data_IF_181479473939
#
_entry.id   IF_181479473939
#
_cell.length_a   1.000
_cell.length_b   1.000
_cell.length_c   1.000
_cell.angle_alpha   90.00
_cell.angle_beta   90.00
_cell.angle_gamma   90.00
#
_symmetry.space_group_name_H-M   'P 1'
#
loop_
_entity.id
_entity.type
_entity.pdbx_description
1 polymer ?
#
# COMPACT_ATOMS: atom_id res chain seq x y z
N UNK A 1 5.40 -11.50 -13.41
CA UNK A 1 5.58 -10.48 -12.58
C UNK A 1 5.78 -9.41 -12.70
N UNK A 2 4.93 -8.38 -13.21
CA UNK A 2 4.69 -7.31 -14.19
C UNK A 2 5.64 -6.19 -12.78
N UNK A 3 7.04 -5.85 -13.46
CA UNK A 3 7.84 -5.06 -12.84
C UNK A 3 7.28 -3.07 -13.06
N UNK A 4 6.46 -2.94 -13.91
CA UNK A 4 5.88 -1.96 -13.98
C UNK A 4 4.85 -1.05 -13.01
N UNK A 5 3.71 -2.79 -12.45
CA UNK A 5 2.84 -2.56 -11.58
C UNK A 5 3.72 -2.64 -10.09
N UNK A 6 4.80 -3.33 -9.93
CA UNK A 6 5.62 -3.25 -8.28
C UNK A 6 6.02 -2.06 -8.66
N UNK A 7 7.01 -1.19 -9.58
CA UNK A 7 7.36 0.25 -9.59
C UNK A 7 6.06 1.26 -9.56
N UNK A 8 4.88 1.14 -9.82
CA UNK A 8 3.90 1.51 -9.62
C UNK A 8 3.54 2.17 -8.46
N UNK A 9 3.10 0.52 -8.02
CA UNK A 9 2.45 0.41 -6.39
C UNK A 9 3.55 0.97 -5.33
N UNK A 10 4.97 0.78 -5.55
CA UNK A 10 5.81 1.45 -4.66
C UNK A 10 6.05 2.64 -4.85
N UNK A 11 5.62 3.34 -5.79
CA UNK A 11 5.80 5.10 -5.68
C UNK A 11 4.30 5.76 -5.43
N UNK A 12 3.56 4.80 -5.89
CA UNK A 12 1.99 5.11 -5.10
C UNK A 12 1.88 5.37 -3.16
N UNK A 13 2.40 4.02 -3.04
CA UNK A 13 2.63 3.85 -1.39
C UNK A 13 3.22 4.82 -0.99
N UNK A 14 4.59 5.49 -1.78
CA UNK A 14 5.36 5.89 -0.49
C UNK A 14 5.03 7.53 -0.59
N UNK A 15 3.65 7.96 -2.01
CA UNK A 15 3.36 9.36 -2.13
C UNK A 15 1.96 9.58 -1.09
N UNK A 16 1.31 8.42 -0.78
CA UNK A 16 0.05 8.42 0.07
C UNK A 16 -0.65 7.35 1.06
N UNK A 17 1.06 6.62 1.23
CA UNK A 17 1.18 6.14 2.78
C UNK A 17 1.88 6.57 3.78
N UNK A 18 0.96 7.51 4.36
CA UNK A 18 1.23 8.10 5.85
C UNK A 18 0.65 7.87 7.03
N UNK A 19 1.53 7.30 7.64
CA UNK A 19 0.59 6.74 9.38
C UNK A 19 1.99 6.68 10.29
N UNK A 20 0.96 7.18 11.59
CA UNK A 20 1.83 7.44 12.58
C UNK A 20 1.32 6.11 13.81
N UNK A 21 0.26 5.27 12.99
CA UNK A 21 0.61 4.02 14.20
C UNK A 21 0.44 2.76 13.21
N UNK A 22 0.81 1.94 13.23
CA UNK A 22 0.73 0.43 12.88
C UNK A 22 -0.46 -0.30 12.02
N UNK A 23 -0.81 -0.99 11.36
CA UNK A 23 -1.98 -1.39 11.37
C UNK A 23 -2.59 -2.50 11.83
N UNK A 24 -3.82 -2.18 12.83
CA UNK A 24 -4.69 -2.62 13.68
C UNK A 24 -5.42 -3.98 13.06
N UNK A 25 -4.95 -5.35 12.79
CA UNK A 25 -5.31 -6.15 12.29
C UNK A 25 -6.30 -7.22 13.11
N UNK A 26 -6.39 -6.98 14.58
CA UNK A 26 -7.01 -7.61 15.34
C UNK A 26 -8.39 -6.92 15.69
N UNK A 27 -8.18 -5.21 15.27
CA UNK A 27 -9.30 -4.64 15.41
C UNK A 27 -9.98 -4.01 14.32
N UNK A 28 -9.77 -5.35 13.15
CA UNK A 28 -10.08 -5.08 11.54
C UNK A 28 -9.78 -3.54 11.14
N UNK A 29 -8.99 -2.70 11.13
CA UNK A 29 -8.40 -1.24 10.62
C UNK A 29 -8.67 -1.39 8.85
N UNK A 30 -9.71 -0.33 8.93
CA UNK A 30 -10.26 0.13 7.26
C UNK A 30 -9.20 0.75 6.46
N UNK A 31 -8.19 1.00 7.27
CA UNK A 31 -7.31 1.67 6.18
C UNK A 31 -6.59 0.99 5.19
N UNK A 32 -6.32 -0.18 5.26
CA UNK A 32 -5.86 -1.11 4.12
C UNK A 32 -6.71 -1.15 3.03
N UNK A 33 -7.64 -1.68 3.56
CA UNK A 33 -8.63 -1.59 2.72
C UNK A 33 -9.26 -0.46 1.45
N UNK A 34 -9.31 0.76 2.30
CA UNK A 34 -9.11 1.67 1.52
C UNK A 34 -7.98 2.50 0.97
N UNK A 35 -7.30 1.98 1.25
CA UNK A 35 -5.53 2.06 0.59
C UNK A 35 -5.63 1.27 -1.14
N UNK A 36 -6.29 -0.06 -0.61
CA UNK A 36 -6.58 -0.68 -2.01
C UNK A 36 -7.65 -0.54 -3.13
N UNK A 37 -8.74 0.04 -2.54
CA UNK A 37 -9.59 0.71 -3.59
C UNK A 37 -8.54 1.84 -4.27
N UNK A 38 -7.85 2.82 -3.53
CA UNK A 38 -7.41 4.04 -4.07
C UNK A 38 -6.52 3.42 -5.02
N UNK A 39 -5.39 2.89 -4.07
CA UNK A 39 -4.56 2.49 -5.11
C UNK A 39 -5.20 1.56 -6.52
N UNK A 40 -6.26 0.92 -6.32
CA UNK A 40 -6.24 0.13 -7.42
C UNK A 40 -7.25 1.38 -8.66
N UNK A 41 -7.88 2.01 -8.07
CA UNK A 41 -8.30 3.61 -8.59
C UNK A 41 -7.21 3.96 -9.54
N UNK A 42 -6.01 4.27 -8.69
CA UNK A 42 -4.96 4.99 -9.15
C UNK A 42 -4.46 4.46 -10.55
N UNK A 43 -4.37 3.16 -10.45
CA UNK A 43 -3.64 1.93 -11.19
C UNK A 43 -4.51 1.92 -12.75
N UNK A 44 -5.54 1.90 -12.31
CA UNK A 44 -6.54 1.45 -13.47
C UNK A 44 -6.54 3.03 -14.27
N UNK A 45 -6.23 4.63 -13.73
CA UNK A 45 -6.10 5.69 -14.45
C UNK A 45 -4.73 5.85 -14.90
N UNK A 46 -3.58 5.02 -14.73
CA UNK A 46 -2.39 4.83 -15.10
C UNK A 46 -2.24 3.48 -16.25
N UNK A 47 -3.75 3.04 -16.58
CA UNK A 47 -3.86 1.83 -17.11
C UNK A 47 -3.11 1.00 -17.15
N UNK A 48 -2.84 0.40 -15.50
CA UNK A 48 -2.37 -0.77 -14.91
C UNK A 48 -3.56 -2.03 -14.36
N UNK A 49 -4.02 -3.05 -15.02
CA UNK A 49 -5.06 -3.70 -14.57
C UNK A 49 -4.77 -4.30 -12.93
N UNK A 50 -5.78 -4.51 -12.10
CA UNK A 50 -5.16 -5.41 -11.05
C UNK A 50 -4.73 -6.64 -10.96
N UNK A 51 -5.17 -7.50 -12.47
CA UNK A 51 -4.55 -8.43 -12.43
C UNK A 51 -3.00 -8.18 -12.89
N UNK A 52 -2.37 -7.46 -13.28
CA UNK A 52 -1.22 -7.01 -13.67
C UNK A 52 -0.79 -6.86 -12.11
N UNK A 53 -0.96 -5.99 -11.18
CA UNK A 53 -1.10 -5.86 -9.81
C UNK A 53 -0.73 -7.35 -9.04
N UNK A 54 -1.98 -7.95 -9.36
CA UNK A 54 -1.60 -9.04 -8.44
C UNK A 54 -0.50 -9.98 -8.62
N UNK A 55 -0.20 -10.18 -10.03
CA UNK A 55 0.88 -10.57 -10.62
C UNK A 55 2.17 -10.40 -10.23
N UNK A 56 2.35 -8.90 -9.98
CA UNK A 56 3.55 -8.53 -9.46
C UNK A 56 3.61 -8.69 -8.34
N UNK A 57 3.13 -8.53 -7.10
CA UNK A 57 2.69 -8.48 -5.65
C UNK A 57 1.85 -9.39 -5.00
N UNK A 58 1.09 -9.92 -5.80
CA UNK A 58 0.14 -11.01 -5.11
C UNK A 58 -0.61 -9.99 -4.35
N UNK A 59 -1.24 -10.64 -2.73
CA UNK A 59 -2.13 -9.66 -1.83
C UNK A 59 -1.62 -8.11 -1.80
N UNK A 60 -2.51 -7.54 -2.72
CA UNK A 60 -2.53 -5.94 -2.49
C UNK A 60 -2.66 -5.42 -1.14
N UNK A 61 -3.55 -6.07 -0.55
CA UNK A 61 -3.71 -5.68 0.91
C UNK A 61 -2.88 -5.63 2.27
N UNK A 62 -1.98 -7.00 1.96
CA UNK A 62 -0.50 -7.57 2.72
C UNK A 62 0.13 -6.26 2.27
N UNK A 63 0.40 -5.93 1.06
CA UNK A 63 1.01 -4.88 0.83
C UNK A 63 0.54 -3.44 1.62
N UNK A 64 -0.60 -3.12 1.48
CA UNK A 64 -0.38 -1.73 2.14
C UNK A 64 -0.88 -1.98 3.66
N UNK A 65 -0.89 -3.05 4.33
CA UNK A 65 -0.67 -3.38 5.90
C UNK A 65 0.86 -3.37 5.91
N UNK A 66 1.82 -3.68 4.99
CA UNK A 66 3.02 -3.57 5.75
C UNK A 66 3.85 -2.43 5.11
N UNK A 67 3.17 -1.32 4.55
CA UNK A 67 3.79 0.06 3.95
C UNK A 67 3.28 0.83 5.22
N UNK A 68 1.68 0.85 5.97
CA UNK A 68 1.55 1.26 7.25
C UNK A 68 2.43 1.15 8.03
N UNK A 69 2.59 -0.28 9.04
CA UNK A 69 3.49 -0.59 9.37
C UNK A 69 4.67 0.04 9.38
N UNK A 70 5.33 0.16 8.15
CA UNK A 70 6.75 0.93 7.75
C UNK A 70 6.72 2.23 8.07
N UNK A 71 5.54 2.76 7.31
CA UNK A 71 5.49 4.36 7.84
C UNK A 71 5.34 4.99 9.15
N UNK A 72 4.79 3.71 10.15
CA UNK A 72 4.45 4.15 11.56
C UNK A 72 5.66 4.03 12.28
N UNK A 73 6.34 2.75 11.58
CA UNK A 73 7.83 2.84 12.16
C UNK A 73 8.62 3.82 11.99
N UNK A 74 8.99 4.01 10.62
CA UNK A 74 9.41 5.23 10.54
C UNK A 74 9.57 6.59 11.42
N UNK A 75 7.76 6.70 11.54
CA UNK A 75 7.51 8.27 12.18
C UNK A 75 7.63 8.46 13.86
N UNK A 76 7.80 6.92 14.15
CA UNK A 76 8.07 6.81 15.51
C UNK A 76 9.50 7.39 15.95
N UNK A 77 10.38 6.42 15.05
CA UNK A 77 12.02 6.85 14.91
C UNK A 77 12.40 8.47 14.73
N UNK A 78 11.35 9.28 14.27
CA UNK A 78 11.93 10.86 13.88
C UNK A 78 11.22 11.17 15.32
N UNK A 79 10.31 10.64 16.20
CA UNK A 79 10.37 11.25 17.43
C UNK A 79 11.04 10.88 18.84
N UNK A 80 11.75 10.00 18.32
CA UNK A 80 13.03 9.68 19.62
C UNK A 80 14.32 10.36 19.57
#
# INVERSE_FOLDING_TARGET
>A
MSQRAIDFVNHWIEANVHATRPADMAHHDPRPKQLVGKCTAAAEAAGISREEILDGLGDLEICMIAAIDRAALAAERKRA
#
